data_IF_885086637675
#
_entry.id   IF_885086637675
#
_cell.length_a   1.000
_cell.length_b   1.000
_cell.length_c   1.000
_cell.angle_alpha   90.00
_cell.angle_beta   90.00
_cell.angle_gamma   90.00
#
_symmetry.space_group_name_H-M   'P 1'
#
loop_
_entity.id
_entity.type
_entity.pdbx_description
1 polymer ?
#
# COMPACT_ATOMS: atom_id res chain seq x y z
N UNK A 1 0.58 -17.65 14.85
CA UNK A 1 -0.28 -16.07 15.01
C UNK A 1 -1.55 -16.87 14.41
N UNK A 2 -2.73 -17.09 14.47
CA UNK A 2 -3.93 -17.08 14.09
C UNK A 2 -4.83 -15.97 13.65
N UNK A 3 -4.73 -15.92 12.53
CA UNK A 3 -5.21 -15.16 11.11
C UNK A 3 -6.56 -14.72 11.84
N UNK A 4 -6.71 -13.68 11.79
CA UNK A 4 -8.18 -12.66 11.75
C UNK A 4 -9.18 -13.14 10.93
N UNK A 5 -8.60 -13.59 9.30
CA UNK A 5 -9.57 -13.61 7.87
C UNK A 5 -9.20 -14.48 6.99
N UNK A 6 -9.67 -15.12 6.57
CA UNK A 6 -9.00 -16.14 5.29
C UNK A 6 -8.09 -15.69 4.31
N UNK A 7 -8.02 -14.11 3.96
CA UNK A 7 -7.30 -13.01 3.24
C UNK A 7 -5.49 -13.12 3.69
N UNK A 8 -6.30 -12.73 4.92
CA UNK A 8 -5.19 -12.67 6.11
C UNK A 8 -3.88 -14.10 5.45
N UNK A 9 -4.31 -15.58 5.96
CA UNK A 9 -3.80 -16.59 5.72
C UNK A 9 -3.56 -16.82 4.39
N UNK A 10 -3.86 -16.49 3.16
CA UNK A 10 -3.95 -16.53 2.02
C UNK A 10 -3.00 -15.61 1.40
N UNK A 11 -2.11 -14.28 2.19
CA UNK A 11 -1.50 -13.59 1.77
C UNK A 11 -0.04 -14.09 2.60
N UNK A 12 -0.33 -14.63 3.99
CA UNK A 12 1.08 -15.05 4.71
C UNK A 12 1.53 -16.32 4.41
N UNK A 13 0.81 -17.11 3.67
CA UNK A 13 1.54 -18.54 3.22
C UNK A 13 1.79 -18.51 1.91
N UNK A 14 1.71 -19.53 1.48
CA UNK A 14 2.20 -19.87 0.19
C UNK A 14 1.85 -19.24 -1.26
N UNK A 15 0.94 -18.47 -1.44
CA UNK A 15 -0.11 -17.91 -2.07
C UNK A 15 1.06 -16.46 -2.07
N UNK A 16 1.27 -15.33 -1.28
CA UNK A 16 1.87 -14.27 -1.30
C UNK A 16 3.61 -14.53 -0.80
N UNK A 17 4.11 -15.93 -0.55
CA UNK A 17 5.65 -16.16 -1.33
C UNK A 17 5.90 -16.58 -2.58
N UNK A 18 5.15 -16.84 -3.36
CA UNK A 18 5.13 -17.08 -4.43
C UNK A 18 4.98 -15.79 -5.38
N UNK A 19 4.08 -14.74 -4.58
CA UNK A 19 4.07 -13.06 -5.69
C UNK A 19 4.57 -12.34 -5.48
N UNK A 20 5.79 -13.01 -4.77
CA UNK A 20 7.21 -12.41 -4.52
C UNK A 20 7.91 -12.46 -5.58
N UNK A 21 8.00 -13.34 -6.67
CA UNK A 21 8.88 -13.15 -7.75
C UNK A 21 8.47 -12.38 -9.35
N UNK A 22 7.00 -12.11 -8.62
CA UNK A 22 6.31 -11.27 -9.93
C UNK A 22 7.01 -10.06 -9.30
N UNK A 23 6.85 -9.54 -8.49
CA UNK A 23 7.14 -8.45 -7.77
C UNK A 23 8.47 -7.50 -7.77
N UNK A 24 9.21 -7.83 -9.04
CA UNK A 24 10.86 -7.44 -8.60
C UNK A 24 11.43 -7.14 -10.00
N UNK A 25 12.58 -6.47 -9.92
CA UNK A 25 12.85 -5.92 -10.84
C UNK A 25 13.37 -4.68 -11.43
N UNK A 26 13.71 -4.41 -12.56
CA UNK A 26 14.75 -2.91 -12.50
C UNK A 26 12.76 -2.03 -13.39
N UNK A 27 12.14 -3.25 -14.63
CA UNK A 27 11.55 -2.64 -14.79
C UNK A 27 10.03 -2.25 -13.99
N UNK A 28 9.88 -3.05 -12.99
CA UNK A 28 9.06 -2.51 -11.67
C UNK A 28 9.93 -1.20 -10.88
N UNK A 29 10.66 -0.93 -10.55
CA UNK A 29 11.55 -0.17 -10.10
C UNK A 29 11.31 0.95 -11.24
N UNK A 30 11.64 0.99 -12.25
CA UNK A 30 11.01 2.40 -12.93
C UNK A 30 9.56 2.70 -13.17
N UNK A 31 8.94 1.76 -13.02
CA UNK A 31 7.69 1.99 -12.85
C UNK A 31 7.21 2.61 -11.98
N UNK A 32 7.48 2.14 -10.59
CA UNK A 32 7.40 2.98 -8.96
C UNK A 32 7.53 4.23 -9.72
N UNK A 33 8.82 4.39 -9.82
CA UNK A 33 9.90 5.77 -9.96
C UNK A 33 9.04 6.94 -10.43
N UNK A 34 8.32 6.33 -11.72
CA UNK A 34 7.29 7.20 -12.55
C UNK A 34 5.75 7.74 -11.13
N UNK A 35 5.42 6.53 -10.78
CA UNK A 35 4.25 6.45 -10.47
C UNK A 35 4.42 7.61 -9.28
N UNK A 36 5.59 7.34 -8.56
CA UNK A 36 5.96 8.13 -7.04
C UNK A 36 5.72 9.08 -7.23
N UNK A 37 6.85 10.08 -8.47
CA UNK A 37 6.47 11.42 -9.35
C UNK A 37 5.28 12.28 -9.48
N UNK A 38 4.13 11.07 -9.72
CA UNK A 38 3.18 11.69 -10.14
C UNK A 38 2.47 11.96 -9.16
N UNK A 39 2.41 10.91 -8.02
CA UNK A 39 1.43 10.64 -7.16
C UNK A 39 1.83 11.78 -5.97
N UNK A 40 2.98 11.76 -5.73
CA UNK A 40 3.14 13.18 -4.46
C UNK A 40 3.69 14.12 -5.62
N UNK A 41 3.63 14.66 -6.38
CA UNK A 41 3.98 15.82 -6.69
C UNK A 41 3.46 17.19 -5.86
N UNK A 42 1.98 16.81 -5.60
CA UNK A 42 1.78 17.89 -4.74
C UNK A 42 1.87 17.66 -2.94
N UNK A 43 2.23 16.71 -2.52
CA UNK A 43 3.15 16.73 -1.75
C UNK A 43 4.55 17.15 -1.33
N UNK A 44 5.56 17.60 -2.01
CA UNK A 44 6.80 18.13 -1.97
C UNK A 44 7.92 16.89 -1.61
N UNK A 45 8.37 17.15 -0.62
CA UNK A 45 9.55 16.38 -0.19
C UNK A 45 8.50 15.95 1.34
N UNK A 46 9.04 14.47 1.19
CA UNK A 46 8.48 13.73 2.09
C UNK A 46 9.87 12.75 3.21
N UNK A 47 9.56 12.91 4.46
CA UNK A 47 10.93 13.07 5.62
C UNK A 47 10.69 11.68 5.82
N UNK A 48 9.40 10.99 5.85
CA UNK A 48 9.06 9.43 6.45
C UNK A 48 8.10 9.32 5.75
N UNK A 49 7.85 8.10 5.62
CA UNK A 49 6.53 7.02 4.88
C UNK A 49 6.67 5.86 5.87
N UNK A 50 5.66 5.34 6.10
CA UNK A 50 4.98 3.85 6.33
C UNK A 50 4.33 3.22 5.14
N UNK A 51 4.45 2.11 4.61
CA UNK A 51 3.61 1.29 4.35
C UNK A 51 3.42 0.13 4.46
N UNK A 52 1.83 0.43 4.24
CA UNK A 52 0.86 -1.14 4.40
C UNK A 52 0.91 -2.00 3.50
N UNK A 53 1.28 -2.99 3.72
CA UNK A 53 1.45 -4.32 2.82
C UNK A 53 2.89 -4.84 1.85
N UNK A 54 3.86 -3.92 2.42
CA UNK A 54 5.21 -3.26 1.57
C UNK A 54 5.65 -4.61 0.83
N UNK A 55 5.22 -5.50 0.82
CA UNK A 55 5.87 -6.78 0.48
C UNK A 55 7.49 -7.00 0.34
N UNK A 56 8.44 -6.79 -0.65
CA UNK A 56 10.11 -7.20 -0.28
C UNK A 56 10.61 -5.64 -0.63
N UNK A 57 9.56 -4.32 -0.51
CA UNK A 57 9.46 -2.86 -0.43
C UNK A 57 10.22 -2.55 -1.64
N UNK A 58 10.08 -2.89 -2.97
CA UNK A 58 10.26 -2.28 -4.35
C UNK A 58 9.39 -0.79 -4.44
N UNK A 59 8.44 -0.46 -3.54
CA UNK A 59 7.96 1.14 -3.68
C UNK A 59 8.97 2.34 -2.31
N UNK A 60 9.28 1.22 -1.53
CA UNK A 60 10.07 1.72 -0.39
C UNK A 60 11.72 1.87 -1.39
N UNK A 61 12.14 1.02 -2.00
CA UNK A 61 13.44 1.44 -3.15
C UNK A 61 13.02 2.61 -3.99
N UNK A 62 11.89 3.03 -4.62
CA UNK A 62 11.25 3.99 -5.63
C UNK A 62 11.18 5.54 -4.63
N UNK A 63 10.69 5.37 -3.08
CA UNK A 63 10.75 6.16 -2.94
C UNK A 63 12.27 6.62 -1.83
N UNK A 64 13.11 5.90 -1.54
CA UNK A 64 14.06 6.33 -1.69
C UNK A 64 15.25 6.78 -2.67
N UNK A 65 15.57 6.17 -3.70
CA UNK A 65 15.88 7.18 -4.39
C UNK A 65 15.12 8.60 -5.26
N UNK A 66 13.78 8.81 -4.82
CA UNK A 66 13.51 10.06 -4.73
C UNK A 66 13.63 11.07 -4.06
N UNK A 67 13.61 10.38 -2.84
CA UNK A 67 14.17 10.83 -0.91
C UNK A 67 14.95 10.42 -0.49
N UNK A 68 16.34 10.82 -0.65
CA UNK A 68 17.75 9.71 -0.49
C UNK A 68 17.59 10.22 1.04
N UNK A 69 16.91 10.73 2.15
CA UNK A 69 16.78 11.33 3.28
C UNK A 69 15.78 10.23 4.26
N UNK A 70 14.77 10.24 3.46
CA UNK A 70 13.65 9.70 3.87
C UNK A 70 13.73 8.43 4.82
N UNK A 71 12.98 8.66 5.86
CA UNK A 71 12.54 7.52 7.04
C UNK A 71 11.56 6.44 6.72
N UNK A 72 11.98 5.21 6.50
CA UNK A 72 11.46 4.16 5.57
C UNK A 72 10.44 2.92 6.69
N UNK A 73 9.67 3.00 7.42
CA UNK A 73 8.53 1.70 7.79
C UNK A 73 7.90 0.61 6.89
N UNK A 74 7.74 -0.14 7.27
CA UNK A 74 7.08 -1.21 6.44
C UNK A 74 6.40 -2.21 7.66
N UNK A 75 4.86 -2.59 7.20
CA UNK A 75 4.24 -3.88 8.05
C UNK A 75 3.92 -4.94 6.45
N UNK A 76 4.48 -5.75 6.71
CA UNK A 76 4.70 -6.92 6.11
C UNK A 76 4.36 -8.41 6.72
N UNK A 77 2.68 -9.12 5.97
CA UNK A 77 2.60 -10.07 6.71
C UNK A 77 2.78 -11.47 6.28
N UNK A 78 4.06 -11.78 4.87
CA UNK A 78 4.63 -12.41 5.17
C UNK A 78 5.89 -12.47 4.93
N UNK A 79 6.51 -13.83 5.97
CA UNK A 79 7.45 -13.63 6.45
C UNK A 79 8.59 -13.60 5.32
N UNK A 80 8.67 -14.04 4.16
CA UNK A 80 9.74 -14.33 3.04
C UNK A 80 9.72 -13.07 2.44
N UNK A 81 8.74 -12.02 2.15
CA UNK A 81 8.87 -10.53 1.81
C UNK A 81 9.24 -10.13 3.04
N UNK A 82 8.79 -10.21 4.26
CA UNK A 82 9.18 -8.88 5.19
C UNK A 82 10.82 -9.38 5.14
N UNK A 83 11.61 -10.25 5.14
CA UNK A 83 13.04 -10.53 5.11
C UNK A 83 13.90 -9.64 4.13
N UNK A 84 13.10 -9.88 3.06
CA UNK A 84 13.81 -8.89 2.11
C UNK A 84 13.64 -7.46 2.04
N UNK A 85 12.31 -7.04 2.73
CA UNK A 85 11.92 -5.85 3.14
C UNK A 85 13.08 -5.17 4.16
N UNK A 86 13.41 -5.94 5.27
CA UNK A 86 14.18 -5.80 6.22
C UNK A 86 15.48 -4.84 5.50
N UNK A 87 16.39 -5.78 4.24
CA UNK A 87 17.28 -5.74 4.04
C UNK A 87 17.47 -4.19 3.30
N UNK A 88 16.23 -3.27 2.81
CA UNK A 88 16.01 -2.44 2.39
C UNK A 88 16.25 -1.24 3.27
N UNK A 89 15.05 -1.34 4.43
CA UNK A 89 14.62 -0.57 5.52
C UNK A 89 15.21 -0.54 7.02
N UNK A 90 15.82 -2.09 7.17
CA UNK A 90 16.63 -2.03 8.50
C UNK A 90 15.67 -2.99 8.81
N UNK A 91 16.15 -3.88 10.04
CA UNK A 91 15.19 -4.49 11.03
C UNK A 91 14.48 -4.32 11.94
N UNK A 92 15.02 -2.66 12.41
CA UNK A 92 13.56 -2.04 13.48
C UNK A 92 13.09 -1.73 12.88
N UNK A 93 12.34 -1.66 11.04
CA UNK A 93 11.89 -0.33 10.69
C UNK A 93 11.04 -1.49 9.80
N UNK A 94 10.65 -2.51 10.34
CA UNK A 94 9.99 -3.83 9.78
C UNK A 94 9.04 -4.25 10.89
N UNK A 95 7.98 -3.89 10.65
CA UNK A 95 6.74 -4.82 11.66
C UNK A 95 6.61 -6.08 10.63
N UNK A 96 6.91 -7.15 11.12
CA UNK A 96 6.71 -8.42 10.32
C UNK A 96 5.19 -9.21 11.12
N UNK A 97 3.98 -9.04 10.67
CA UNK A 97 2.55 -9.26 11.12
C UNK A 97 1.35 -8.66 10.58
N UNK A 98 0.40 -8.78 10.69
CA UNK A 98 -0.89 -8.64 9.93
C UNK A 98 -1.15 -6.97 10.56
N UNK A 99 -1.64 -5.88 9.69
CA UNK A 99 -2.02 -4.83 9.56
C UNK A 99 -2.54 -4.54 10.14
N UNK A 100 -3.88 -5.35 10.61
CA UNK A 100 -4.59 -5.21 12.23
C UNK A 100 -3.73 -5.48 13.63
N UNK A 101 -2.47 -5.65 13.73
CA UNK A 101 -2.03 -5.87 15.12
C UNK A 101 -0.89 -5.06 14.66
N UNK A 102 -0.60 -3.55 13.86
CA UNK A 102 0.57 -3.05 13.73
C UNK A 102 0.32 -2.06 14.49
N UNK A 103 1.22 -1.69 15.64
CA UNK A 103 1.70 -0.46 16.27
C UNK A 103 1.69 0.71 15.19
N UNK A 104 1.06 1.65 15.53
CA UNK A 104 1.28 2.95 14.88
C UNK A 104 1.04 4.26 15.04
N UNK A 105 1.77 4.01 16.46
CA UNK A 105 1.88 5.22 17.14
C UNK A 105 2.36 6.50 17.15
N UNK A 106 3.67 5.90 16.83
CA UNK A 106 4.96 6.71 15.90
C UNK A 106 4.20 7.29 14.28
N UNK A 107 3.83 8.66 14.58
CA UNK A 107 3.50 8.88 13.18
C UNK A 107 4.66 9.42 11.84
N UNK A 108 4.26 9.26 10.94
CA UNK A 108 5.21 9.36 9.58
C UNK A 108 4.39 10.62 8.91
N UNK A 109 5.00 10.91 7.94
CA UNK A 109 4.48 12.11 7.46
C UNK A 109 3.51 11.43 5.94
N UNK A 110 4.04 10.15 5.83
CA UNK A 110 3.33 9.93 4.39
C UNK A 110 2.57 8.49 5.33
N UNK A 111 1.70 8.34 4.96
CA UNK A 111 0.68 6.65 5.43
C UNK A 111 0.57 6.34 4.01
N UNK A 112 1.22 5.02 2.98
CA UNK A 112 0.84 4.52 2.21
C UNK A 112 0.05 3.06 2.18
N UNK A 113 -0.67 3.07 1.36
CA UNK A 113 -1.04 1.90 0.93
C UNK A 113 -1.19 1.77 -0.57
N UNK A 114 -0.63 0.20 -1.15
CA UNK A 114 -0.68 0.46 -3.11
C UNK A 114 -0.95 -0.96 -3.09
N UNK A 115 -2.36 -1.20 -3.79
CA UNK A 115 -2.55 -2.50 -4.29
C UNK A 115 -2.99 -4.11 -3.02
N UNK A 116 -3.57 -3.39 -2.03
CA UNK A 116 -3.34 -4.21 -0.71
C UNK A 116 -4.80 -4.09 -0.52
N UNK A 117 -5.69 -3.27 -0.12
CA UNK A 117 -7.03 -2.74 0.47
C UNK A 117 -8.15 -3.82 -0.32
N UNK A 118 -7.68 -3.66 -1.71
CA UNK A 118 -8.43 -4.77 -2.59
C UNK A 118 -8.44 -6.57 -2.34
N UNK A 119 -7.47 -6.47 -0.75
CA UNK A 119 -7.24 -8.14 -1.05
C UNK A 119 -7.93 -8.23 0.52
N UNK A 120 -7.90 -7.06 1.15
CA UNK A 120 -8.46 -6.93 2.68
C UNK A 120 -10.38 -7.48 2.80
N UNK A 121 -10.66 -8.42 3.35
CA UNK A 121 -11.91 -8.40 3.64
C UNK A 121 -12.61 -6.78 4.15
N UNK A 122 -13.75 -6.99 3.69
CA UNK A 122 -14.53 -5.51 3.48
C UNK A 122 -14.95 -5.31 4.86
N UNK A 123 -15.77 -6.00 5.79
CA UNK A 123 -15.81 -6.21 7.33
C UNK A 123 -14.41 -4.79 7.67
N UNK A 124 -13.13 -5.54 7.81
CA UNK A 124 -12.34 -5.21 8.40
C UNK A 124 -11.88 -3.62 8.18
N UNK A 125 -11.75 -2.91 6.76
CA UNK A 125 -11.35 -1.61 5.95
C UNK A 125 -11.91 -0.81 6.84
N UNK A 126 -13.10 -0.74 7.81
CA UNK A 126 -12.57 0.62 8.85
C UNK A 126 -11.75 0.48 9.59
N UNK A 127 -11.20 -0.30 10.37
CA UNK A 127 -10.07 -0.66 11.03
C UNK A 127 -8.80 -0.22 10.21
N UNK A 128 -8.48 -0.32 8.85
CA UNK A 128 -7.32 -0.31 8.43
C UNK A 128 -6.91 1.29 7.79
N UNK A 129 -8.56 1.69 7.98
CA UNK A 129 -8.64 2.84 7.67
C UNK A 129 -8.07 3.86 8.74
N UNK A 130 -8.63 3.42 9.85
CA UNK A 130 -8.09 3.81 11.03
C UNK A 130 -6.51 3.98 11.02
N UNK A 131 -5.75 2.58 11.20
CA UNK A 131 -4.57 2.83 11.14
C UNK A 131 -3.57 3.81 9.97
N UNK A 132 -4.21 3.68 8.61
CA UNK A 132 -3.65 4.36 8.20
C UNK A 132 -4.13 6.23 8.29
N UNK A 133 -4.78 6.51 8.86
CA UNK A 133 -5.22 7.93 9.61
C UNK A 133 -4.21 8.06 10.86
N UNK A 134 -4.03 6.86 12.06
CA UNK A 134 -3.60 7.54 13.06
C UNK A 134 -2.31 7.17 12.28
N UNK A 135 -1.76 6.33 11.99
CA UNK A 135 -0.63 6.68 11.18
C UNK A 135 0.16 8.10 10.40
N UNK A 136 -0.79 8.58 10.20
CA UNK A 136 -0.51 9.82 9.49
C UNK A 136 0.03 11.03 10.23
N UNK A 137 0.62 11.44 10.05
CA UNK A 137 0.83 13.49 10.58
C UNK A 137 0.59 14.75 9.45
N UNK A 138 0.29 14.14 8.00
CA UNK A 138 0.30 14.82 6.85
C UNK A 138 -0.41 14.26 5.74
N UNK A 139 0.20 13.29 4.83
CA UNK A 139 -0.38 13.09 3.66
C UNK A 139 -1.01 11.20 4.08
N UNK A 140 -2.01 10.74 3.35
CA UNK A 140 -2.37 9.32 2.58
C UNK A 140 -2.08 8.99 1.67
N UNK A 141 -1.57 8.12 1.15
CA UNK A 141 -1.63 7.83 -0.48
C UNK A 141 -2.11 6.43 -0.67
N UNK A 142 -3.61 6.46 -0.87
CA UNK A 142 -4.49 4.98 -1.83
C UNK A 142 -4.49 5.02 -2.92
N UNK A 143 -3.81 3.56 -3.19
CA UNK A 143 -3.64 3.43 -4.72
C UNK A 143 -3.87 1.98 -4.87
N UNK A 144 -5.58 1.59 -5.52
CA UNK A 144 -6.37 0.60 -5.38
C UNK A 144 -6.66 0.60 -6.76
N UNK A 145 -7.69 -0.40 -7.10
CA UNK A 145 -8.25 -1.17 -8.02
C UNK A 145 -9.48 0.02 -7.79
N UNK A 146 -9.84 1.19 -8.65
CA UNK A 146 -11.30 1.69 -8.62
C UNK A 146 -12.41 0.62 -9.07
N UNK A 147 -13.34 1.17 -8.22
CA UNK A 147 -14.92 1.18 -8.95
C UNK A 147 -15.62 1.77 -8.03
N UNK A 148 -16.64 2.54 -8.82
CA UNK A 148 -17.59 3.46 -7.85
C UNK A 148 -18.54 2.85 -7.29
N UNK A 149 -19.22 1.30 -7.29
CA UNK A 149 -19.88 0.30 -6.85
C UNK A 149 -18.71 -0.84 -6.05
N UNK A 150 -19.20 -0.86 -4.95
CA UNK A 150 -18.52 -2.40 -4.53
C UNK A 150 -18.74 -3.44 -5.45
N UNK A 151 -17.79 -4.07 -5.81
CA UNK A 151 -17.53 -5.36 -6.44
C UNK A 151 -16.47 -6.56 -5.71
N UNK A 152 -16.56 -7.77 -5.70
CA UNK A 152 -15.89 -9.46 -5.75
C UNK A 152 -15.83 -9.79 -7.18
N UNK A 153 -14.41 -9.98 -7.09
CA UNK A 153 -14.08 -10.47 -8.39
C UNK A 153 -12.98 -11.78 -8.34
N UNK A 154 -13.39 -12.95 -9.05
CA UNK A 154 -12.27 -14.00 -8.95
C UNK A 154 -11.50 -13.83 -8.95
N UNK A 155 -9.92 -13.74 -7.85
CA UNK A 155 -9.01 -13.17 -8.47
C UNK A 155 -7.69 -14.94 -8.49
N UNK A 156 -7.39 -15.13 -10.12
CA UNK A 156 -6.78 -16.14 -10.11
C UNK A 156 -7.12 -17.48 -9.80
N UNK A 157 -8.81 -17.76 -9.77
CA UNK A 157 -9.36 -19.27 -9.65
C UNK A 157 -9.47 -18.52 -8.00
N UNK A 158 -9.55 -18.11 -7.20
CA UNK A 158 -9.65 -17.57 -5.89
C UNK A 158 -11.20 -16.65 -5.69
N UNK A 159 -12.19 -17.71 -5.05
CA UNK A 159 -12.92 -16.56 -4.57
C UNK A 159 -13.00 -15.73 -3.34
N UNK A 160 -13.67 -14.26 -3.18
CA UNK A 160 -13.30 -13.37 -2.02
C UNK A 160 -12.01 -12.97 -1.81
N UNK A 161 -11.23 -12.77 -2.66
CA UNK A 161 -9.55 -12.51 -2.59
C UNK A 161 -9.79 -11.11 -3.47
N UNK A 162 -10.17 -10.70 -4.40
CA UNK A 162 -10.32 -9.44 -4.83
C UNK A 162 -11.30 -8.69 -4.89
N UNK A 163 -11.86 -7.26 -4.37
CA UNK A 163 -12.62 -6.71 -3.99
C UNK A 163 -12.12 -4.74 -4.24
N UNK A 164 -13.36 -4.71 -5.42
CA UNK A 164 -13.04 -3.28 -5.83
C UNK A 164 -14.04 -2.38 -5.29
N UNK A 165 -13.82 -1.11 -5.20
CA UNK A 165 -14.62 0.01 -4.48
C UNK A 165 -13.68 1.26 -4.39
N UNK A 166 -14.76 2.45 -4.10
CA UNK A 166 -14.10 3.82 -3.53
C UNK A 166 -13.27 3.76 -2.58
N UNK A 167 -12.58 3.04 -2.21
CA UNK A 167 -11.60 3.13 -0.99
C UNK A 167 -11.22 4.30 -0.37
N UNK A 168 -10.99 5.37 -1.37
CA UNK A 168 -10.68 6.87 -0.84
C UNK A 168 -11.97 7.67 -0.92
N UNK A 169 -12.88 7.49 -1.25
CA UNK A 169 -14.45 7.98 -0.98
C UNK A 169 -14.77 7.53 0.17
N UNK A 170 -14.53 6.36 0.47
CA UNK A 170 -14.96 5.48 1.93
C UNK A 170 -14.17 6.31 3.11
N UNK A 171 -13.15 6.27 2.98
CA UNK A 171 -11.68 7.25 3.69
C UNK A 171 -12.47 8.71 4.15
N UNK A 172 -12.30 9.04 2.90
CA UNK A 172 -12.90 10.73 3.22
C UNK A 172 -13.87 10.88 3.91
N UNK A 173 -15.11 9.78 3.55
CA UNK A 173 -16.33 9.90 4.08
C UNK A 173 -16.15 10.14 5.83
N UNK A 174 -15.29 8.69 6.13
CA UNK A 174 -14.79 8.49 7.76
C UNK A 174 -14.05 9.33 8.18
N UNK A 175 -12.84 10.19 7.73
CA UNK A 175 -12.15 11.07 8.24
C UNK A 175 -12.77 12.62 7.43
N UNK A 176 -13.97 13.38 7.87
CA UNK A 176 -14.25 15.04 6.92
C UNK A 176 -13.13 16.14 7.80
N UNK A 177 -12.21 15.90 8.40
CA UNK A 177 -11.34 16.84 8.53
C UNK A 177 -9.76 16.66 7.50
N UNK A 178 -9.93 15.45 6.67
CA UNK A 178 -9.28 15.22 5.55
C UNK A 178 -9.62 15.57 4.16
N UNK A 179 -8.92 15.93 3.35
CA UNK A 179 -9.04 16.69 2.08
C UNK A 179 -8.45 16.30 0.96
N UNK A 180 -8.98 15.58 0.17
CA UNK A 180 -8.34 15.27 -1.56
C UNK A 180 -7.50 16.23 -2.60
N UNK A 181 -6.41 16.13 -1.99
CA UNK A 181 -5.51 17.14 -3.17
C UNK A 181 -5.16 16.55 -3.98
N UNK A 182 -5.09 15.59 -4.39
CA UNK A 182 -4.44 15.35 -6.33
C UNK A 182 -5.25 13.66 -6.01
N UNK A 183 -5.78 12.90 -7.45
CA UNK A 183 -5.99 11.92 -7.90
C UNK A 183 -5.71 11.72 -9.44
N UNK A 184 -5.20 10.27 -9.48
CA UNK A 184 -4.72 9.72 -10.98
C UNK A 184 -5.24 8.43 -11.02
N UNK A 185 -4.66 7.73 -12.44
CA UNK A 185 -4.68 7.01 -12.92
C UNK A 185 -3.25 6.17 -13.84
N UNK A 186 -2.79 5.19 -13.22
CA UNK A 186 -1.64 4.60 -13.86
C UNK A 186 -1.78 3.52 -14.44
N UNK A 187 -1.85 3.37 -16.00
CA UNK A 187 -2.07 2.47 -17.05
C UNK A 187 -1.76 1.09 -17.09
N UNK A 188 -2.19 0.04 -17.17
CA UNK A 188 -1.19 -1.53 -16.96
C UNK A 188 -0.64 -1.58 -18.46
N UNK A 189 -1.10 -1.25 -19.79
CA UNK A 189 -0.44 -0.84 -21.22
C UNK A 189 0.09 0.67 -21.43
N UNK A 190 0.61 1.20 -20.26
CA UNK A 190 1.65 2.17 -20.31
C UNK A 190 3.00 1.46 -20.88
N UNK A 191 3.67 2.15 -22.29
CA UNK A 191 4.35 1.54 -22.89
C UNK A 191 5.61 1.78 -22.07
N UNK A 192 5.89 2.48 -21.77
CA UNK A 192 7.24 2.95 -20.83
C UNK A 192 7.43 2.82 -19.58
N UNK A 193 6.01 2.63 -18.59
CA UNK A 193 6.13 2.54 -17.17
C UNK A 193 4.61 1.94 -16.70
N UNK A 194 4.39 1.17 -16.95
CA UNK A 194 3.29 0.01 -16.69
C UNK A 194 2.69 0.10 -15.21
N UNK A 195 1.46 0.23 -14.87
CA UNK A 195 1.27 -0.44 -13.61
C UNK A 195 -0.15 -1.39 -13.78
N UNK A 196 -0.74 -1.44 -12.32
CA UNK A 196 -1.88 -2.98 -12.79
C UNK A 196 -3.35 -1.93 -12.90
N UNK A 197 -3.05 -0.80 -13.44
CA UNK A 197 -4.36 -0.24 -13.68
C UNK A 197 -5.11 0.72 -12.06
N UNK A 198 -4.18 1.32 -11.17
CA UNK A 198 -4.08 1.48 -10.52
C UNK A 198 -4.48 2.87 -10.82
N UNK A 199 -5.72 3.34 -9.73
CA UNK A 199 -6.43 5.07 -9.44
C UNK A 199 -5.57 5.24 -7.76
N UNK A 200 -5.19 6.32 -8.22
CA UNK A 200 -4.43 6.77 -6.93
C UNK A 200 -4.83 8.13 -6.58
N UNK A 201 -4.91 8.57 -5.28
CA UNK A 201 -5.68 9.46 -4.38
C UNK A 201 -4.84 9.91 -3.18
N UNK A 202 -4.02 10.64 -3.07
CA UNK A 202 -3.25 11.88 -2.85
C UNK A 202 -4.17 12.71 -1.30
N UNK A 203 -4.10 12.20 -0.52
CA UNK A 203 -5.29 13.01 0.69
C UNK A 203 -4.27 13.48 1.78
N UNK A 204 -4.77 14.65 2.38
CA UNK A 204 -3.89 15.62 3.37
C UNK A 204 -4.91 15.53 4.35
N UNK A 205 -4.27 15.46 5.96
CA UNK A 205 -4.75 15.89 6.70
C UNK A 205 -4.28 17.16 7.62
#
# INVERSE_FOLDING_TARGET
>A
MAYKTEQEKFWAEEFGTSYIERNQGEKLLASNLNFFVKALKQAGSISSCREFGANIGMNMKALKLLFPEIQLKGIEINNEAAKELKKIVGEANVFNGSIFEANVEQKVQLSLIKGVLIHINPEMLPLVYEKLYDSSSKYILIAEYYNPSPVTITYRGHQDRLFKRDFAGEFLKKFPDTELIDYGFAYRNDPAFPQDDITWFLIKK
#
